data_IF_122307270656
#
_entry.id   IF_122307270656
#
_cell.length_a   1.000
_cell.length_b   1.000
_cell.length_c   1.000
_cell.angle_alpha   90.00
_cell.angle_beta   90.00
_cell.angle_gamma   90.00
#
_symmetry.space_group_name_H-M   'P 1'
#
loop_
_entity.id
_entity.type
_entity.pdbx_description
1 polymer ?
#
# COMPACT_ATOMS: atom_id res chain seq x y z
N UNK A 1 0.43 -4.41 -18.32
CA UNK A 1 0.32 -3.27 -18.33
C UNK A 1 -1.43 -3.09 -18.89
N UNK A 2 -2.36 -3.05 -18.14
CA UNK A 2 -3.91 -2.60 -18.83
C UNK A 2 -4.27 -0.95 -19.25
N UNK A 3 -4.99 -1.02 -20.10
CA UNK A 3 -4.91 0.60 -20.40
C UNK A 3 -5.96 1.39 -18.96
N UNK A 4 -6.54 0.46 -18.27
CA UNK A 4 -7.56 0.56 -17.07
C UNK A 4 -6.86 0.93 -15.86
N UNK A 5 -5.05 0.36 -15.96
CA UNK A 5 -4.48 0.51 -14.99
C UNK A 5 -3.94 2.39 -14.52
N UNK A 6 -4.20 2.97 -15.85
CA UNK A 6 -3.80 4.63 -15.72
C UNK A 6 -4.67 5.65 -15.21
N UNK A 7 -4.10 6.46 -14.76
CA UNK A 7 -4.78 7.65 -13.89
C UNK A 7 -4.48 8.43 -14.61
N UNK A 8 -5.48 9.66 -14.02
CA UNK A 8 -5.78 11.10 -14.74
C UNK A 8 -4.08 11.88 -15.36
N UNK A 9 -3.43 11.63 -14.72
CA UNK A 9 -2.03 11.83 -15.29
C UNK A 9 -1.36 11.01 -16.40
N UNK A 10 -2.10 10.20 -16.97
CA UNK A 10 -1.69 9.30 -18.26
C UNK A 10 -0.11 8.62 -17.59
N UNK A 11 -0.09 7.95 -16.12
CA UNK A 11 0.94 6.91 -15.85
C UNK A 11 -0.12 6.10 -15.19
N UNK A 12 0.87 4.94 -14.80
CA UNK A 12 0.61 3.97 -14.06
C UNK A 12 -0.17 4.36 -12.72
N UNK A 13 -1.40 4.34 -12.55
CA UNK A 13 -1.79 4.47 -10.90
C UNK A 13 -0.67 3.79 -10.04
N UNK A 14 -0.53 4.71 -8.86
CA UNK A 14 0.13 4.22 -7.75
C UNK A 14 -0.33 2.96 -7.15
N UNK A 15 -1.54 2.66 -7.05
CA UNK A 15 -2.43 1.69 -6.49
C UNK A 15 -2.45 0.49 -7.39
N UNK A 16 -2.15 0.15 -8.88
CA UNK A 16 -2.10 -0.72 -9.56
C UNK A 16 -0.87 -1.37 -9.72
N UNK A 17 0.12 -1.13 -9.05
CA UNK A 17 1.41 -1.58 -8.57
C UNK A 17 1.30 -2.40 -7.47
N UNK A 18 0.60 -2.47 -6.68
CA UNK A 18 0.23 -3.37 -5.60
C UNK A 18 -0.25 -4.66 -5.99
N UNK A 19 -1.90 -4.70 -6.97
CA UNK A 19 -1.85 -5.56 -7.93
C UNK A 19 -0.62 -6.35 -8.84
N UNK A 20 0.13 -5.55 -9.41
CA UNK A 20 1.08 -6.35 -9.79
C UNK A 20 1.98 -7.28 -8.68
N UNK A 21 2.63 -6.76 -8.04
CA UNK A 21 2.83 -6.99 -6.91
C UNK A 21 2.28 -8.39 -6.20
N UNK A 22 0.98 -8.55 -5.80
CA UNK A 22 -0.05 -9.44 -5.73
C UNK A 22 0.31 -11.01 -6.69
N UNK A 23 -0.15 -10.27 -8.02
CA UNK A 23 -0.02 -11.54 -8.95
C UNK A 23 1.21 -12.15 -8.69
N UNK A 24 2.92 -11.51 -9.01
CA UNK A 24 3.67 -12.08 -9.28
C UNK A 24 4.15 -12.87 -7.62
N UNK A 25 3.82 -12.48 -6.29
CA UNK A 25 3.58 -12.81 -5.40
C UNK A 25 3.04 -14.46 -4.88
N UNK A 26 1.76 -14.49 -5.82
CA UNK A 26 0.45 -15.58 -5.87
C UNK A 26 1.01 -16.80 -7.24
N UNK A 27 2.29 -16.14 -8.10
CA UNK A 27 3.19 -16.97 -9.18
C UNK A 27 3.69 -17.48 -8.75
N UNK A 28 4.60 -17.01 -7.50
CA UNK A 28 5.89 -17.38 -7.13
C UNK A 28 5.68 -18.52 -6.42
N UNK A 29 4.29 -18.36 -5.49
CA UNK A 29 4.04 -19.56 -4.33
C UNK A 29 3.71 -20.62 -5.07
N UNK A 30 2.96 -20.52 -6.38
CA UNK A 30 2.01 -21.72 -7.01
C UNK A 30 3.44 -22.34 -8.12
N UNK A 31 3.88 -21.60 -8.52
CA UNK A 31 4.80 -21.81 -9.37
C UNK A 31 6.28 -23.17 -8.30
N UNK A 32 6.54 -22.43 -7.46
CA UNK A 32 8.16 -23.31 -7.23
C UNK A 32 8.43 -24.42 -6.62
N UNK A 33 6.75 -24.74 -5.86
CA UNK A 33 6.49 -25.86 -5.35
C UNK A 33 5.38 -26.79 -4.86
N UNK A 34 4.99 -27.79 -4.90
CA UNK A 34 4.20 -28.34 -4.13
C UNK A 34 3.67 -27.72 -2.86
N UNK A 35 5.02 -27.75 -1.70
CA UNK A 35 4.97 -26.83 -0.59
C UNK A 35 4.70 -25.28 -0.80
N UNK A 36 5.19 -25.15 -1.26
CA UNK A 36 4.76 -23.22 -1.66
C UNK A 36 2.83 -23.19 -1.90
N UNK A 37 2.78 -24.18 -2.53
CA UNK A 37 1.09 -24.15 -3.10
C UNK A 37 0.19 -24.44 -2.15
N UNK A 38 0.75 -25.69 -1.22
CA UNK A 38 0.03 -25.83 0.25
C UNK A 38 -0.06 -24.56 0.88
N UNK A 39 1.48 -23.74 0.77
CA UNK A 39 1.49 -22.82 2.25
C UNK A 39 0.14 -21.60 1.54
N UNK A 40 0.36 -21.51 0.49
CA UNK A 40 -0.84 -20.65 -0.21
C UNK A 40 -2.13 -20.46 -0.06
N UNK A 41 -2.38 -22.21 -0.20
CA UNK A 41 -3.62 -22.81 -0.17
C UNK A 41 -4.27 -22.69 1.15
N UNK A 42 -3.65 -23.14 1.88
CA UNK A 42 -3.61 -23.00 3.71
C UNK A 42 -4.06 -21.60 3.96
N UNK A 43 -3.24 -20.79 3.62
CA UNK A 43 -3.88 -19.25 3.44
C UNK A 43 -2.02 -18.43 3.75
N UNK A 44 -2.49 -17.64 3.65
CA UNK A 44 -1.69 -16.26 3.22
C UNK A 44 -1.76 -14.87 3.65
N UNK A 45 -1.45 -14.25 4.86
CA UNK A 45 -2.17 -13.33 5.12
C UNK A 45 -0.80 -11.65 4.70
N UNK A 46 -0.95 -10.77 4.28
CA UNK A 46 -0.27 -9.94 3.93
C UNK A 46 -0.17 -8.47 5.59
N UNK A 47 0.51 -8.21 6.01
CA UNK A 47 0.63 -7.64 7.16
C UNK A 47 1.13 -6.17 6.88
N UNK A 48 1.91 -5.86 6.21
CA UNK A 48 2.32 -4.80 5.42
C UNK A 48 2.51 -4.67 4.02
N UNK A 49 2.55 -3.29 3.60
CA UNK A 49 3.66 -3.08 2.34
C UNK A 49 4.30 -1.80 2.37
N UNK A 50 5.39 -2.02 1.84
CA UNK A 50 6.43 -0.64 1.66
C UNK A 50 6.34 -0.05 0.41
N UNK A 51 6.68 0.70 -0.48
CA UNK A 51 6.63 0.77 -1.77
C UNK A 51 7.06 2.32 -2.09
N UNK A 52 8.29 2.56 -2.43
CA UNK A 52 8.77 3.47 -3.22
C UNK A 52 8.71 3.57 -4.93
N UNK A 53 7.93 4.87 -5.43
CA UNK A 53 7.84 4.78 -6.73
C UNK A 53 9.35 6.03 -7.07
N UNK A 54 9.85 5.23 -8.13
CA UNK A 54 11.07 5.71 -8.57
C UNK A 54 11.01 6.86 -9.68
N UNK A 55 9.70 6.07 -10.40
CA UNK A 55 10.00 6.80 -12.03
C UNK A 55 8.26 7.05 -12.11
N UNK A 56 8.09 7.77 -12.95
CA UNK A 56 6.31 7.74 -13.53
C UNK A 56 6.59 6.42 -14.54
N UNK A 57 5.38 5.44 -15.04
CA UNK A 57 5.71 4.66 -16.03
C UNK A 57 4.35 5.35 -16.41
N UNK A 58 4.41 5.71 -18.32
CA UNK A 58 3.52 5.87 -19.17
C UNK A 58 2.64 4.78 -19.86
N UNK A 59 1.55 4.56 -20.20
CA UNK A 59 1.17 3.49 -21.32
C UNK A 59 2.13 2.61 -22.08
N UNK A 60 2.17 1.98 -22.34
CA UNK A 60 3.24 0.85 -23.37
C UNK A 60 2.39 -0.47 -23.86
N UNK A 61 2.69 -1.31 -24.91
CA UNK A 61 2.43 -2.50 -25.27
C UNK A 61 3.31 -3.49 -24.93
N UNK A 62 5.14 -2.64 -24.20
CA UNK A 62 5.79 -3.68 -23.33
C UNK A 62 5.19 -3.84 -21.64
N UNK A 63 5.51 -5.27 -21.82
CA UNK A 63 5.17 -5.79 -20.53
C UNK A 63 6.02 -5.01 -19.53
N UNK A 64 5.77 -4.58 -18.44
CA UNK A 64 6.91 -4.39 -16.96
C UNK A 64 7.08 -5.81 -16.68
N UNK A 65 8.56 -5.78 -15.92
CA UNK A 65 9.22 -6.57 -15.20
C UNK A 65 9.12 -6.78 -14.19
N UNK A 66 8.78 -7.98 -13.61
CA UNK A 66 8.89 -8.12 -12.03
C UNK A 66 10.36 -8.88 -11.35
N UNK A 67 11.01 -8.38 -10.60
CA UNK A 67 11.90 -9.46 -10.10
C UNK A 67 11.42 -9.23 -8.54
N UNK A 68 11.37 -10.41 -8.15
CA UNK A 68 10.79 -11.17 -6.57
C UNK A 68 11.70 -11.65 -5.94
N UNK A 69 12.28 -11.60 -4.49
CA UNK A 69 12.65 -12.48 -3.85
C UNK A 69 12.12 -12.56 -2.28
N UNK A 70 13.17 -13.48 -1.84
CA UNK A 70 12.38 -13.53 -0.29
C UNK A 70 13.33 -12.43 0.06
N UNK A 71 13.27 -11.80 1.10
CA UNK A 71 14.12 -10.59 1.89
C UNK A 71 14.29 -10.81 3.51
N UNK A 72 13.42 -11.68 3.82
CA UNK A 72 13.81 -12.17 5.27
C UNK A 72 13.08 -13.15 5.42
N UNK A 73 13.26 -14.33 6.40
CA UNK A 73 12.65 -15.34 6.99
C UNK A 73 12.68 -14.65 8.76
N UNK A 74 11.46 -14.90 9.57
CA UNK A 74 11.07 -14.96 10.90
C UNK A 74 11.03 -16.56 11.22
N UNK A 75 10.29 -16.38 12.70
CA UNK A 75 9.88 -17.18 13.16
C UNK A 75 7.90 -18.03 12.51
N UNK A 76 7.49 -17.07 12.29
CA UNK A 76 6.02 -17.25 11.97
C UNK A 76 5.84 -15.95 10.74
N UNK A 77 6.68 -15.41 9.97
CA UNK A 77 6.64 -14.36 9.47
C UNK A 77 7.68 -14.48 8.14
N UNK A 78 7.34 -14.09 6.82
CA UNK A 78 8.62 -13.97 6.05
C UNK A 78 8.29 -12.41 5.11
N UNK A 79 9.12 -11.78 4.53
CA UNK A 79 9.13 -10.73 3.65
C UNK A 79 9.26 -10.81 2.09
N UNK A 80 8.83 -10.33 1.02
CA UNK A 80 8.92 -10.22 -0.08
C UNK A 80 9.61 -9.41 -0.56
N UNK A 81 10.35 -9.43 -1.35
CA UNK A 81 11.31 -7.88 -1.91
C UNK A 81 10.82 -7.83 -3.66
N UNK A 82 11.10 -6.50 -4.16
CA UNK A 82 10.27 -6.44 -5.85
C UNK A 82 10.90 -5.55 -6.08
N UNK A 83 11.47 -5.41 -7.53
CA UNK A 83 11.84 -4.29 -7.94
C UNK A 83 10.85 -4.44 -9.21
N UNK A 84 10.43 -3.25 -9.38
CA UNK A 84 9.87 -3.39 -10.88
C UNK A 84 10.25 -2.62 -11.69
N UNK A 85 10.31 -2.83 -13.17
CA UNK A 85 11.18 -2.58 -14.09
C UNK A 85 10.28 -2.14 -15.53
N UNK A 86 10.78 -0.75 -16.30
CA UNK A 86 10.45 -0.98 -17.26
C UNK A 86 11.00 -0.82 -18.57
N UNK A 87 11.26 -1.98 -19.23
CA UNK A 87 12.52 -2.08 -19.98
C UNK A 87 13.93 -2.50 -18.98
N UNK A 88 14.91 -0.96 -19.17
CA UNK A 88 15.79 -1.54 -18.24
C UNK A 88 15.97 -0.27 -17.08
N UNK A 89 14.80 0.50 -17.09
CA UNK A 89 15.05 1.38 -15.87
C UNK A 89 13.75 0.90 -14.98
N UNK A 90 14.46 1.30 -13.48
CA UNK A 90 13.58 0.42 -12.34
C UNK A 90 12.75 1.49 -11.64
N UNK A 91 11.17 1.39 -11.89
CA UNK A 91 10.23 2.21 -11.23
C UNK A 91 9.87 1.97 -10.07
N UNK A 92 9.78 1.01 -9.58
CA UNK A 92 8.96 0.47 -8.18
C UNK A 92 10.31 -0.22 -7.13
N UNK A 93 10.11 -0.16 -5.89
CA UNK A 93 10.88 -0.80 -4.98
C UNK A 93 9.97 -1.26 -3.50
N UNK A 94 9.42 -2.25 -3.98
CA UNK A 94 8.61 -2.73 -2.56
C UNK A 94 9.33 -3.89 -2.18
N UNK A 95 8.67 -4.11 -0.76
CA UNK A 95 8.69 -5.11 0.36
C UNK A 95 7.23 -5.30 0.85
N UNK A 96 6.73 -6.49 0.79
CA UNK A 96 5.59 -7.24 1.31
C UNK A 96 6.10 -7.67 3.03
N UNK A 97 5.58 -8.03 3.73
CA UNK A 97 5.37 -8.57 5.35
C UNK A 97 4.22 -9.72 5.02
N UNK A 98 4.77 -10.57 4.99
CA UNK A 98 3.40 -12.26 5.36
C UNK A 98 3.59 -13.34 6.48
N UNK A 99 2.56 -13.47 6.66
CA UNK A 99 2.14 -14.27 7.65
C UNK A 99 2.02 -15.78 7.36
N UNK A 100 2.10 -16.82 7.25
CA UNK A 100 0.98 -17.69 7.53
C UNK A 100 0.45 -18.03 8.07
N UNK A 101 -1.30 -18.45 7.45
CA UNK A 101 -2.53 -18.41 8.20
C UNK A 101 -3.21 -19.79 7.50
N UNK A 102 -3.81 -20.26 8.91
CA UNK A 102 -4.65 -21.57 8.75
C UNK A 102 -6.15 -21.12 8.33
N UNK A 103 -6.51 -21.10 7.42
CA UNK A 103 -7.96 -20.93 7.20
C UNK A 103 -9.07 -21.87 7.61
N UNK A 104 -8.45 -23.13 8.08
CA UNK A 104 -9.36 -23.99 8.76
C UNK A 104 -9.85 -23.39 10.35
N UNK A 105 -8.54 -22.86 10.88
CA UNK A 105 -8.80 -22.84 12.46
C UNK A 105 -9.05 -21.61 12.77
N UNK A 106 -8.74 -20.61 11.42
CA UNK A 106 -8.66 -19.01 11.73
C UNK A 106 -7.80 -18.29 12.10
N UNK A 107 -6.38 -19.04 12.25
CA UNK A 107 -5.15 -18.34 13.28
C UNK A 107 -4.21 -18.64 12.97
N UNK A 108 -3.23 -17.70 12.90
CA UNK A 108 -2.04 -17.68 12.49
C UNK A 108 -1.18 -18.63 12.93
N UNK A 109 -0.39 -19.20 12.12
CA UNK A 109 0.39 -20.15 12.41
C UNK A 109 2.47 -19.70 12.33
N UNK A 110 3.08 -20.67 12.54
CA UNK A 110 4.43 -20.36 12.46
C UNK A 110 4.22 -20.87 10.63
N UNK A 111 6.18 -20.65 10.50
CA UNK A 111 6.32 -21.83 9.07
C UNK A 111 6.55 -22.90 9.75
N UNK A 112 6.65 -24.29 8.36
CA UNK A 112 7.13 -25.67 8.82
C UNK A 112 8.63 -24.92 8.55
N UNK A 113 9.42 -26.34 8.58
CA UNK A 113 10.76 -26.75 8.31
C UNK A 113 11.01 -26.89 6.82
N UNK A 114 10.27 -27.57 6.08
CA UNK A 114 9.51 -27.33 4.61
C UNK A 114 9.26 -26.04 3.77
N UNK A 115 8.76 -25.22 3.73
CA UNK A 115 8.17 -24.05 3.65
C UNK A 115 9.82 -23.35 4.17
N UNK A 116 9.99 -23.14 5.21
CA UNK A 116 11.61 -22.45 5.52
C UNK A 116 12.64 -22.64 4.93
N UNK A 117 12.47 -23.81 4.25
CA UNK A 117 13.20 -24.69 3.76
C UNK A 117 13.55 -23.70 1.80
N UNK A 118 12.68 -24.37 1.70
CA UNK A 118 12.10 -23.53 0.25
C UNK A 118 12.32 -21.76 0.13
N UNK A 119 11.50 -21.43 1.05
CA UNK A 119 11.98 -19.64 1.07
C UNK A 119 13.28 -19.47 1.14
N UNK A 120 14.26 -20.20 1.77
CA UNK A 120 15.56 -19.67 1.97
C UNK A 120 16.25 -20.28 0.82
N UNK A 121 15.58 -20.82 -0.47
CA UNK A 121 16.38 -20.77 -1.74
C UNK A 121 15.90 -19.50 -2.45
N UNK A 122 15.31 -18.86 -2.29
CA UNK A 122 15.04 -17.38 -2.83
C UNK A 122 15.34 -15.97 -2.25
N UNK A 123 16.34 -16.78 -0.69
CA UNK A 123 16.77 -15.49 0.11
C UNK A 123 17.57 -14.97 -0.43
N UNK A 124 17.69 -12.79 -0.49
CA UNK A 124 18.51 -12.61 -1.33
C UNK A 124 17.83 -10.98 -0.22
N UNK A 125 18.94 -11.40 1.33
CA UNK A 125 18.85 -10.35 1.84
C UNK A 125 19.09 -8.76 1.29
N UNK A 126 18.00 -7.43 0.67
CA UNK A 126 18.44 -6.21 0.64
C UNK A 126 18.26 -5.33 1.43
N UNK A 127 18.70 -3.89 1.72
CA UNK A 127 18.73 -2.70 2.14
C UNK A 127 17.26 -2.26 2.65
N UNK A 128 17.22 -2.41 3.54
CA UNK A 128 15.90 -1.74 4.12
C UNK A 128 15.73 -0.95 3.72
N UNK A 129 14.39 -0.59 3.21
CA UNK A 129 13.91 0.82 3.14
C UNK A 129 13.58 1.61 3.69
N UNK A 130 14.08 3.09 3.98
CA UNK A 130 14.13 4.25 4.76
C UNK A 130 12.40 4.04 5.64
N UNK A 131 12.50 4.16 7.23
CA UNK A 131 11.42 3.76 7.74
C UNK A 131 10.73 5.90 7.73
N UNK A 132 9.49 5.79 7.51
CA UNK A 132 8.64 6.37 7.86
C UNK A 132 8.23 6.38 8.64
N UNK A 133 8.21 7.85 9.70
CA UNK A 133 7.75 8.32 10.74
C UNK A 133 6.20 7.95 11.07
N UNK A 134 6.11 6.87 12.30
CA UNK A 134 4.45 6.55 12.61
C UNK A 134 3.85 7.47 14.05
N UNK A 135 3.21 8.14 13.00
CA UNK A 135 2.08 9.48 14.06
C UNK A 135 1.22 8.95 14.25
N UNK A 136 0.28 8.97 15.54
CA UNK A 136 -1.08 8.67 15.60
C UNK A 136 -1.88 10.17 15.02
N UNK A 137 -2.83 9.77 14.06
CA UNK A 137 -3.96 10.42 14.05
C UNK A 137 -4.29 11.58 14.70
N UNK A 138 -4.71 12.73 14.57
CA UNK A 138 -4.72 13.50 16.15
C UNK A 138 -6.46 14.02 15.22
N UNK A 139 -7.14 14.46 16.56
CA UNK A 139 -8.50 14.13 17.09
C UNK A 139 -8.69 15.41 15.91
N UNK A 140 -8.48 16.63 15.27
CA UNK A 140 -8.80 16.80 14.10
C UNK A 140 -7.78 16.66 13.14
N UNK A 141 -8.80 15.83 12.23
CA UNK A 141 -8.11 15.29 10.77
C UNK A 141 -9.32 15.25 9.76
N UNK A 142 -9.21 15.33 8.75
CA UNK A 142 -9.76 14.83 7.40
C UNK A 142 -10.19 13.60 7.77
N UNK A 143 -11.80 13.82 6.83
CA UNK A 143 -12.32 12.57 7.12
C UNK A 143 -13.22 11.82 5.84
N UNK A 144 -12.79 10.99 5.31
CA UNK A 144 -13.52 10.94 3.97
C UNK A 144 -14.18 9.05 4.24
N UNK A 145 -15.50 9.61 3.71
CA UNK A 145 -16.49 8.30 3.84
C UNK A 145 -16.06 6.90 3.60
N UNK A 146 -15.45 5.78 3.61
CA UNK A 146 -15.41 4.53 2.54
C UNK A 146 -16.44 3.88 2.42
N UNK A 147 -17.07 3.53 1.77
CA UNK A 147 -18.32 2.57 1.41
C UNK A 147 -17.03 1.33 0.40
N UNK A 148 -17.76 -0.08 1.09
CA UNK A 148 -16.92 -0.95 0.68
C UNK A 148 -17.33 -1.44 -0.52
N UNK A 149 -17.00 -1.97 -1.29
CA UNK A 149 -18.05 -2.44 -2.41
C UNK A 149 -18.09 -4.15 -2.69
N UNK A 150 -19.00 -4.51 -2.87
CA UNK A 150 -19.13 -6.20 -2.99
C UNK A 150 -17.50 -6.94 -3.87
N UNK A 151 -17.37 -5.97 -5.02
CA UNK A 151 -16.13 -6.53 -5.88
C UNK A 151 -14.80 -6.04 -5.07
N UNK A 152 -14.77 -5.85 -4.00
CA UNK A 152 -13.44 -5.24 -3.27
C UNK A 152 -13.07 -6.68 -2.40
N UNK A 153 -13.87 -7.48 -2.52
CA UNK A 153 -13.98 -8.59 -0.99
C UNK A 153 -13.31 -9.67 -2.20
N UNK A 154 -12.44 -10.28 -1.80
CA UNK A 154 -11.83 -11.41 -1.95
C UNK A 154 -12.33 -12.90 -1.61
N UNK A 155 -11.47 -14.04 -2.21
CA UNK A 155 -12.03 -15.15 -1.59
C UNK A 155 -11.94 -15.84 0.05
N UNK A 156 -11.16 -15.16 0.65
CA UNK A 156 -11.56 -14.65 2.15
C UNK A 156 -12.14 -14.43 2.45
N UNK A 157 -13.30 -13.75 2.16
CA UNK A 157 -14.27 -13.22 2.50
C UNK A 157 -13.87 -11.76 2.83
N UNK A 158 -13.27 -11.56 2.85
CA UNK A 158 -12.42 -9.82 3.25
C UNK A 158 -12.26 -8.81 1.74
N UNK A 159 -12.18 -7.84 2.67
CA UNK A 159 -11.78 -6.56 1.38
C UNK A 159 -10.07 -7.47 1.38
N UNK A 160 -10.01 -7.07 -0.38
CA UNK A 160 -8.46 -7.98 -0.56
C UNK A 160 -7.58 -6.71 -0.32
N UNK A 161 -6.27 -7.10 -0.09
CA UNK A 161 -5.60 -5.90 0.68
C UNK A 161 -5.10 -4.92 -0.79
N UNK A 162 -4.63 -4.84 -1.47
CA UNK A 162 -4.88 -4.25 -2.51
C UNK A 162 -5.47 -3.02 -2.72
N UNK A 163 -7.20 -3.57 -2.20
CA UNK A 163 -8.49 -2.35 -2.69
C UNK A 163 -7.95 -1.09 -1.35
N UNK A 164 -7.31 -1.68 -0.34
CA UNK A 164 -6.93 -0.76 0.43
C UNK A 164 -5.93 0.66 0.26
N UNK A 165 -4.92 0.33 -0.61
CA UNK A 165 -4.43 1.55 -1.60
C UNK A 165 -5.62 2.30 -2.26
N UNK A 166 -6.37 1.63 -3.09
CA UNK A 166 -7.71 2.66 -3.67
C UNK A 166 -8.20 3.41 -2.52
N UNK A 167 -8.54 3.04 -1.24
CA UNK A 167 -9.67 3.77 -0.24
C UNK A 167 -8.58 5.19 -0.09
N UNK A 168 -7.09 4.85 0.42
CA UNK A 168 -5.76 5.37 0.79
C UNK A 168 -6.06 6.59 -0.35
N UNK A 169 -6.22 6.54 -1.49
CA UNK A 169 -5.94 7.15 -2.55
C UNK A 169 -6.97 8.13 -2.59
N UNK A 170 -7.97 7.75 -2.33
CA UNK A 170 -9.72 8.37 -2.73
C UNK A 170 -9.10 9.50 -1.65
N UNK A 171 -9.04 9.43 0.06
CA UNK A 171 -9.02 9.98 0.78
C UNK A 171 -7.91 11.06 1.12
N UNK A 172 -7.43 10.76 0.05
CA UNK A 172 -5.46 11.31 0.03
C UNK A 172 -6.02 13.13 -1.43
N UNK A 173 -6.97 11.98 -2.16
CA UNK A 173 -7.49 12.99 -3.48
C UNK A 173 -8.43 14.30 -2.84
N UNK A 174 -9.27 13.45 -1.77
CA UNK A 174 -10.22 14.66 -1.15
C UNK A 174 -9.42 15.77 -0.51
N UNK A 175 -8.42 15.06 0.57
CA UNK A 175 -7.66 15.90 1.33
C UNK A 175 -6.72 17.16 0.19
N UNK A 176 -6.38 16.55 -0.78
CA UNK A 176 -5.62 17.41 -1.63
C UNK A 176 -6.44 18.64 -2.54
N UNK A 177 -7.67 17.96 -3.23
CA UNK A 177 -8.69 18.70 -3.52
C UNK A 177 -9.27 19.93 -2.90
N UNK A 178 -9.06 19.53 -1.19
CA UNK A 178 -10.20 20.98 -0.35
C UNK A 178 -8.79 21.46 0.15
N UNK A 179 -7.51 21.54 0.04
CA UNK A 179 -6.29 22.17 0.42
C UNK A 179 -5.61 23.11 -0.67
N UNK A 180 -5.12 22.27 -1.49
CA UNK A 180 -3.89 23.01 -2.21
C UNK A 180 -4.82 22.93 -3.76
N UNK A 181 -5.56 22.70 -3.89
CA UNK A 181 -6.52 22.35 -5.12
C UNK A 181 -6.12 21.59 -6.30
N UNK A 182 -7.17 21.50 -6.71
CA UNK A 182 -6.43 20.47 -8.80
C UNK A 182 -6.46 21.10 -8.85
N UNK A 183 -5.15 22.14 -9.69
CA UNK A 183 -5.12 22.57 -10.96
C UNK A 183 -4.85 21.96 -11.74
N UNK A 184 -4.60 22.46 -13.12
CA UNK A 184 -4.08 21.16 -13.93
C UNK A 184 -2.89 20.98 -14.50
N UNK A 185 -2.21 22.13 -14.17
CA UNK A 185 -0.41 22.07 -13.49
C UNK A 185 -0.23 21.84 -12.51
N UNK A 186 -1.10 21.74 -11.60
CA UNK A 186 -0.35 20.93 -10.21
C UNK A 186 -0.01 19.02 -10.18
N UNK A 187 1.14 18.71 -10.61
CA UNK A 187 0.82 17.60 -10.42
C UNK A 187 1.57 17.09 -9.02
N UNK A 188 0.77 16.41 -8.65
CA UNK A 188 1.22 15.78 -7.39
C UNK A 188 1.62 13.86 -7.77
N UNK A 189 2.59 14.06 -7.28
CA UNK A 189 2.89 12.37 -7.56
C UNK A 189 3.32 11.96 -6.08
N UNK A 190 2.84 10.46 -6.03
CA UNK A 190 3.27 9.64 -5.00
C UNK A 190 4.42 8.95 -5.14
N UNK A 191 5.67 9.65 -4.01
CA UNK A 191 6.87 8.52 -4.32
C UNK A 191 7.03 8.00 -3.10
N UNK A 192 6.33 7.55 -2.41
CA UNK A 192 6.49 6.31 -0.79
C UNK A 192 4.90 6.22 -0.57
N UNK A 193 4.66 4.83 -0.46
CA UNK A 193 3.38 4.40 0.65
C UNK A 193 3.54 3.47 1.22
N UNK A 194 3.64 3.70 2.82
CA UNK A 194 3.76 2.60 3.31
C UNK A 194 2.13 2.47 4.21
N UNK A 195 1.77 0.89 4.39
CA UNK A 195 0.69 0.35 4.80
C UNK A 195 0.87 -0.61 5.39
N UNK A 196 -0.26 -0.62 6.62
CA UNK A 196 0.19 -2.04 7.99
C UNK A 196 -1.30 -2.35 7.85
N UNK A 197 -1.85 -3.53 7.89
CA UNK A 197 -2.65 -3.90 8.07
C UNK A 197 -3.00 -4.68 9.34
N UNK A 198 -4.31 -4.02 10.35
CA UNK A 198 -4.24 -4.39 11.67
C UNK A 198 -4.57 -5.44 11.57
N UNK A 199 -6.77 -5.37 11.30
CA UNK A 199 -7.43 -6.09 11.00
C UNK A 199 -7.83 -6.03 9.86
N UNK A 200 -8.88 -7.86 9.32
CA UNK A 200 -9.53 -7.63 8.07
C UNK A 200 -10.78 -6.44 7.74
N UNK A 201 -11.55 -5.91 7.00
CA UNK A 201 -12.50 -5.17 6.74
C UNK A 201 -13.06 -5.80 6.28
N UNK A 202 -14.28 -5.68 6.85
CA UNK A 202 -16.16 -6.67 6.00
C UNK A 202 -16.51 -6.38 5.36
N UNK A 203 -17.17 -6.33 4.58
CA UNK A 203 -18.39 -5.95 3.62
C UNK A 203 -19.78 -6.00 4.65
N UNK A 204 -19.89 -4.16 4.75
CA UNK A 204 -21.06 -3.90 5.25
C UNK A 204 -21.69 -2.23 4.20
N UNK A 205 -22.59 -2.38 4.63
CA UNK A 205 -23.79 -1.50 4.04
C UNK A 205 -23.19 0.16 4.58
N UNK A 206 -22.60 -0.32 5.71
CA UNK A 206 -22.57 1.25 6.85
C UNK A 206 -21.24 1.54 6.13
N UNK A 207 -20.93 2.38 6.11
CA UNK A 207 -19.37 3.04 5.71
C UNK A 207 -18.73 3.12 6.83
N UNK A 208 -17.50 2.67 6.41
CA UNK A 208 -15.80 2.83 7.27
C UNK A 208 -15.64 4.17 7.27
N UNK A 209 -14.48 4.63 7.41
CA UNK A 209 -14.12 5.91 7.75
C UNK A 209 -12.47 5.85 7.13
N UNK A 210 -12.25 6.79 6.16
CA UNK A 210 -10.67 6.99 6.13
C UNK A 210 -9.83 8.66 6.61
N UNK A 211 -9.59 9.00 7.80
CA UNK A 211 -8.78 9.89 8.56
C UNK A 211 -7.65 9.95 8.11
N UNK A 212 -7.27 11.35 7.43
CA UNK A 212 -6.39 11.69 6.99
C UNK A 212 -5.56 12.82 7.47
N UNK A 213 -4.59 12.91 8.07
CA UNK A 213 -3.57 13.90 8.52
C UNK A 213 -2.47 14.45 7.70
N UNK A 214 -2.13 15.83 7.85
CA UNK A 214 -0.68 16.32 7.17
C UNK A 214 0.54 15.85 8.35
N UNK A 215 1.63 15.11 8.09
CA UNK A 215 2.45 14.71 8.88
C UNK A 215 4.12 15.49 8.81
N UNK A 216 4.03 16.11 7.95
CA UNK A 216 5.13 16.81 7.00
C UNK A 216 5.29 17.63 6.21
N UNK A 217 5.49 18.90 5.92
CA UNK A 217 5.52 19.77 5.34
C UNK A 217 6.83 20.24 4.71
N UNK A 218 7.23 19.39 3.29
CA UNK A 218 8.73 20.29 3.18
C UNK A 218 8.25 21.24 1.90
N UNK A 219 9.51 21.55 1.14
CA UNK A 219 9.48 22.25 0.56
C UNK A 219 8.40 22.44 -0.72
N UNK A 220 8.16 21.03 -1.39
CA UNK A 220 7.60 20.81 -2.83
C UNK A 220 7.14 19.10 -2.59
N UNK A 221 6.86 18.99 -1.00
CA UNK A 221 6.38 17.75 -0.58
C UNK A 221 5.41 17.71 0.63
N UNK A 222 4.71 16.84 0.85
CA UNK A 222 4.00 16.70 2.02
C UNK A 222 4.02 14.86 2.76
N UNK A 223 3.91 14.93 3.88
CA UNK A 223 3.73 13.31 4.03
C UNK A 223 2.31 13.27 4.75
N UNK A 224 1.80 12.55 4.77
CA UNK A 224 -0.02 12.18 5.11
C UNK A 224 0.42 10.94 5.67
N UNK A 225 -0.43 11.11 6.67
CA UNK A 225 -0.79 10.20 7.84
C UNK A 225 -1.83 9.33 7.40
N UNK A 226 -2.72 8.53 7.70
CA UNK A 226 -3.97 7.99 7.54
C UNK A 226 -4.34 6.83 8.45
N UNK A 227 -5.66 6.60 8.51
CA UNK A 227 -5.99 5.23 9.34
C UNK A 227 -7.54 5.15 8.62
N UNK A 228 -7.39 3.67 8.51
CA UNK A 228 -9.05 3.27 7.88
C UNK A 228 -9.29 2.99 9.37
N UNK A 229 -10.58 3.12 9.65
CA UNK A 229 -11.97 3.10 10.75
C UNK A 229 -13.23 2.79 10.86
N UNK A 230 -13.32 1.82 11.57
CA UNK A 230 -15.16 1.95 12.08
C UNK A 230 -15.49 3.18 13.10
N UNK A 231 -16.33 4.24 12.28
CA UNK A 231 -16.05 5.42 13.49
C UNK A 231 -17.63 4.87 14.96
N UNK A 232 -18.05 3.75 14.61
CA UNK A 232 -18.92 3.33 15.73
C UNK A 232 -18.33 2.93 16.75
N UNK A 233 -17.35 2.09 16.04
CA UNK A 233 -16.65 1.23 17.38
C UNK A 233 -15.05 1.79 17.77
N UNK A 234 -14.59 2.89 17.34
CA UNK A 234 -12.89 3.31 17.04
C UNK A 234 -12.03 2.46 16.91
N UNK A 235 -12.84 1.10 15.94
CA UNK A 235 -12.04 0.05 15.55
C UNK A 235 -10.91 0.40 14.82
N UNK A 236 -9.11 0.44 14.54
CA UNK A 236 -8.81 0.94 13.14
C UNK A 236 -8.36 -0.54 12.24
N UNK A 237 -8.24 -0.77 11.41
CA UNK A 237 -8.02 -1.52 10.41
C UNK A 237 -7.17 -1.72 9.55
N UNK A 238 -6.35 -0.23 9.46
CA UNK A 238 -5.11 -0.29 8.98
C UNK A 238 -4.65 1.33 8.72
N UNK A 239 -3.43 1.09 9.25
CA UNK A 239 -2.37 2.97 8.81
C UNK A 239 -1.49 2.71 7.85
N UNK A 240 -1.66 4.14 7.27
CA UNK A 240 -1.20 4.57 5.86
C UNK A 240 -0.32 5.74 6.29
N UNK A 241 1.10 5.90 5.41
CA UNK A 241 1.66 6.83 5.39
C UNK A 241 2.27 7.09 4.17
N UNK A 242 1.98 8.43 3.60
CA UNK A 242 2.24 8.39 1.81
C UNK A 242 3.07 9.83 1.77
N UNK A 243 3.91 10.10 0.99
CA UNK A 243 4.82 11.13 0.72
C UNK A 243 4.37 11.30 -0.95
N UNK A 244 3.74 12.46 -1.13
CA UNK A 244 3.66 13.24 -1.89
C UNK A 244 4.77 14.43 -2.69
N UNK A 245 4.75 14.50 -3.46
CA UNK A 245 5.66 15.40 -3.97
C UNK A 245 4.97 16.28 -5.55
N UNK A 246 4.84 17.80 -5.46
CA UNK A 246 4.58 18.32 -6.34
C UNK A 246 5.75 18.84 -7.15
N UNK A 247 5.56 19.32 -8.27
CA UNK A 247 6.55 19.31 -9.37
C UNK A 247 7.24 20.70 -8.76
N UNK A 248 6.51 21.80 -8.66
CA UNK A 248 6.58 22.95 -7.89
C UNK A 248 7.09 22.97 -6.61
N UNK A 249 7.30 24.26 -5.93
CA UNK A 249 7.49 24.51 -4.61
C UNK A 249 6.21 24.93 -3.99
N UNK A 250 5.39 24.51 -2.82
CA UNK A 250 4.43 25.07 -2.31
C UNK A 250 4.33 26.50 -2.03
N UNK A 251 3.63 27.18 -2.42
CA UNK A 251 2.82 27.87 -2.29
C UNK A 251 2.69 28.78 -0.62
N UNK A 252 2.92 29.67 0.06
CA UNK A 252 2.25 30.05 1.13
C UNK A 252 1.22 29.60 1.38
N UNK A 253 -0.15 30.22 0.35
CA UNK A 253 -1.42 29.20 0.76
C UNK A 253 -1.54 27.68 0.92
N UNK A 254 -0.66 27.46 -0.02
CA UNK A 254 -0.99 25.48 -0.17
C UNK A 254 -0.18 25.07 1.25
N UNK A 255 0.45 26.15 2.08
CA UNK A 255 0.99 25.67 3.05
C UNK A 255 0.12 25.58 4.48
N UNK A 256 -0.40 27.03 3.79
CA UNK A 256 -1.46 27.47 5.39
C UNK A 256 -2.91 26.18 4.89
N UNK A 257 -2.93 26.35 4.13
CA UNK A 257 -4.24 25.16 3.85
C UNK A 257 -3.60 23.47 4.12
N UNK A 258 -2.70 23.17 3.87
CA UNK A 258 -2.12 21.55 4.50
C UNK A 258 -2.30 21.91 5.84
N UNK A 259 -1.21 23.07 6.77
CA UNK A 259 -1.08 22.85 7.73
C UNK A 259 -2.29 22.88 8.85
N UNK A 260 -3.60 23.28 8.50
CA UNK A 260 -4.87 22.73 9.01
C UNK A 260 -4.99 21.76 9.71
N UNK A 261 -4.49 20.86 8.48
CA UNK A 261 -4.32 19.45 9.06
C UNK A 261 -3.18 18.74 9.64
N UNK A 262 -2.11 19.50 9.81
CA UNK A 262 -1.27 19.14 10.81
C UNK A 262 -1.04 18.56 11.64
N UNK A 263 -0.69 17.29 12.33
CA UNK A 263 -0.56 16.44 13.50
C UNK A 263 0.18 17.40 14.13
N UNK A 264 0.78 18.82 13.95
CA UNK A 264 1.58 19.61 15.06
C UNK A 264 0.78 20.66 15.15
N UNK A 265 -0.53 21.32 14.76
CA UNK A 265 -1.22 22.20 15.00
C UNK A 265 -1.67 22.07 16.33
N UNK A 266 -1.46 21.81 17.44
CA UNK A 266 -1.97 22.72 18.53
C UNK A 266 -0.84 23.59 19.37
#
# INVERSE_FOLDING_TARGET
MRWGDMDAQGHVNNAAYVDYLQEARVAFLLSSSPVLQQLLNSGVLVVNHQLEYLKPVAFSDRPLTTNLWVDAIGGSRFSIGYEVYDGADLAVRARTGVVPFDLASNRLRRLTSPERELLSLALAPAEPLRPLPKLALPAHHHRYPLTVRWSDVDSYGHVNNVKYYDYIQEARISLVNDTVGWEPEAVWMVVRQDLEYLKPIDFRIEAYEVGTAVSVIGNRSFTLTAEISDPASSTIYATARTVVVGVSVLTADQRSALDRWSVASR
#
